data_IF_678179692474
#
_entry.id   IF_678179692474
#
_cell.length_a   1.000
_cell.length_b   1.000
_cell.length_c   1.000
_cell.angle_alpha   90.00
_cell.angle_beta   90.00
_cell.angle_gamma   90.00
#
_symmetry.space_group_name_H-M   'P 1'
#
loop_
_entity.id
_entity.type
_entity.pdbx_description
1 polymer ?
#
# COMPACT_ATOMS: atom_id res chain seq x y z
N UNK A 1 24.60 -17.03 7.91
CA UNK A 1 24.30 -17.80 7.10
C UNK A 1 22.85 -17.73 6.31
N UNK A 2 22.58 -17.06 6.95
CA UNK A 2 20.54 -17.10 6.71
C UNK A 2 20.15 -15.49 5.50
N UNK A 3 21.24 -14.59 6.25
CA UNK A 3 21.46 -13.47 5.31
C UNK A 3 21.61 -13.70 3.61
N UNK A 4 23.14 -14.69 3.75
CA UNK A 4 23.66 -14.78 2.38
C UNK A 4 22.55 -15.81 1.20
N UNK A 5 21.96 -16.71 1.98
CA UNK A 5 20.87 -17.33 0.86
C UNK A 5 19.72 -16.61 0.94
N UNK A 6 19.22 -15.49 1.32
CA UNK A 6 18.19 -14.68 1.01
C UNK A 6 18.54 -13.60 -0.55
N UNK A 7 20.01 -13.36 -0.09
CA UNK A 7 20.39 -12.36 -1.01
C UNK A 7 20.90 -13.44 -2.23
N UNK A 8 21.30 -14.25 -2.24
CA UNK A 8 21.45 -15.54 -3.29
C UNK A 8 20.08 -15.59 -3.98
N UNK A 9 19.07 -15.94 -3.08
CA UNK A 9 17.73 -15.94 -3.91
C UNK A 9 17.20 -14.92 -4.46
N UNK A 10 17.39 -13.97 -4.03
CA UNK A 10 17.08 -12.89 -4.78
C UNK A 10 18.01 -12.33 -6.28
N UNK A 11 19.17 -12.29 -5.96
CA UNK A 11 20.06 -12.25 -7.31
C UNK A 11 19.42 -13.35 -8.17
N UNK A 12 19.04 -14.55 -7.81
CA UNK A 12 18.76 -16.07 -8.71
C UNK A 12 17.60 -16.02 -9.60
N UNK A 13 16.55 -15.68 -8.34
CA UNK A 13 15.21 -16.00 -8.63
C UNK A 13 14.59 -14.54 -8.86
N UNK A 14 15.12 -13.32 -8.35
CA UNK A 14 14.27 -12.13 -8.83
C UNK A 14 13.43 -12.18 -7.53
N UNK A 15 12.50 -13.06 -6.59
CA UNK A 15 12.28 -13.09 -5.51
C UNK A 15 13.04 -12.89 -4.21
N UNK A 16 12.54 -11.69 -3.63
CA UNK A 16 13.25 -11.47 -2.12
C UNK A 16 12.31 -11.99 -1.10
N UNK A 17 12.55 -12.37 0.13
CA UNK A 17 12.15 -12.68 1.18
C UNK A 17 12.44 -11.85 2.05
N UNK A 18 11.28 -10.98 2.59
CA UNK A 18 11.96 -9.83 3.68
C UNK A 18 11.86 -10.44 4.94
N UNK A 19 12.20 -10.62 6.25
CA UNK A 19 11.79 -11.15 7.31
C UNK A 19 10.83 -10.37 7.83
N UNK A 20 10.02 -10.89 8.55
CA UNK A 20 8.70 -10.50 8.81
C UNK A 20 9.11 -9.43 10.32
N UNK A 21 8.81 -8.50 10.28
CA UNK A 21 9.19 -7.69 11.78
C UNK A 21 8.15 -8.39 12.61
N UNK A 22 8.34 -8.81 13.94
CA UNK A 22 7.36 -9.64 14.97
C UNK A 22 6.84 -8.98 15.70
N UNK A 23 5.56 -7.82 15.46
CA UNK A 23 5.38 -7.20 16.81
C UNK A 23 4.48 -8.30 17.70
N UNK A 24 5.06 -7.38 18.85
CA UNK A 24 5.00 -8.20 20.42
C UNK A 24 3.60 -7.71 20.70
N UNK A 25 2.40 -8.24 20.50
CA UNK A 25 0.99 -7.74 21.00
C UNK A 25 0.94 -7.28 22.30
N UNK A 26 1.42 -7.75 23.38
CA UNK A 26 2.25 -7.61 24.94
C UNK A 26 2.38 -6.30 24.99
N UNK A 27 3.28 -5.76 23.99
CA UNK A 27 3.53 -4.36 24.23
C UNK A 27 2.50 -3.02 24.40
N UNK A 28 1.67 -3.31 23.96
CA UNK A 28 0.53 -2.55 23.66
C UNK A 28 -0.34 -2.81 24.91
N UNK A 29 -0.72 -1.45 25.50
CA UNK A 29 -1.84 -1.28 26.31
C UNK A 29 -3.26 -2.23 26.14
N UNK A 30 -3.30 -1.57 24.97
CA UNK A 30 -5.00 -2.51 24.38
C UNK A 30 -4.43 -3.37 22.75
N UNK A 31 -3.95 -4.47 23.28
CA UNK A 31 -3.23 -5.38 21.78
C UNK A 31 -3.71 -5.31 20.33
N UNK A 32 -5.85 -4.93 20.55
CA UNK A 32 -6.41 -4.75 19.38
C UNK A 32 -5.56 -3.66 18.83
N UNK A 33 -5.72 -2.29 19.83
CA UNK A 33 -5.71 -1.36 18.76
C UNK A 33 -4.35 -0.90 18.61
N UNK A 34 -3.55 -1.20 19.57
CA UNK A 34 -2.02 -0.60 18.57
C UNK A 34 -1.20 -1.92 17.49
N UNK A 35 -1.64 -2.98 17.55
CA UNK A 35 -2.05 -3.92 16.40
C UNK A 35 -2.69 -3.31 15.09
N UNK A 36 -3.62 -3.04 15.56
CA UNK A 36 -4.63 -2.08 14.17
C UNK A 36 -3.50 -1.15 13.48
N UNK A 37 -3.16 0.08 14.28
CA UNK A 37 -2.57 1.33 14.49
C UNK A 37 -1.29 0.84 13.66
N UNK A 38 -0.22 -0.22 14.13
CA UNK A 38 0.71 -0.39 13.66
C UNK A 38 0.33 -0.91 11.82
N UNK A 39 -0.99 -1.35 11.60
CA UNK A 39 -1.30 -2.29 10.20
C UNK A 39 -1.16 -0.83 9.36
N UNK A 40 -2.24 0.26 9.99
CA UNK A 40 -2.74 1.28 9.55
C UNK A 40 -1.19 2.13 8.88
N UNK A 41 -0.04 2.00 10.05
CA UNK A 41 0.89 2.66 9.53
C UNK A 41 1.30 2.51 7.90
N UNK A 42 1.81 1.33 7.72
CA UNK A 42 1.90 1.00 6.30
C UNK A 42 1.38 1.70 5.00
N UNK A 43 -0.28 1.59 4.93
CA UNK A 43 -0.62 2.26 4.33
C UNK A 43 -0.63 3.73 4.25
N UNK A 44 -0.29 3.95 5.51
CA UNK A 44 -0.60 5.98 5.80
C UNK A 44 0.71 6.36 4.83
N UNK A 45 2.17 5.67 5.05
CA UNK A 45 2.78 5.98 4.96
C UNK A 45 2.88 6.36 3.46
N UNK A 46 2.35 5.03 2.76
CA UNK A 46 2.47 4.89 0.88
C UNK A 46 1.43 6.02 0.72
N UNK A 47 0.47 6.56 1.27
CA UNK A 47 -0.31 7.91 0.82
C UNK A 47 0.44 8.87 1.04
N UNK A 48 1.41 8.59 2.19
CA UNK A 48 2.02 10.37 2.55
C UNK A 48 2.46 10.49 1.39
N UNK A 49 3.59 9.66 0.76
CA UNK A 49 4.79 9.17 -0.05
C UNK A 49 4.22 9.55 -1.68
N UNK A 50 2.91 9.09 -2.04
CA UNK A 50 2.37 9.10 -3.22
C UNK A 50 1.68 11.10 -3.26
N UNK A 51 0.81 11.54 -2.35
CA UNK A 51 0.83 12.61 -2.14
C UNK A 51 1.96 13.77 -2.07
N UNK A 52 3.00 13.48 -1.55
CA UNK A 52 4.76 14.43 -1.61
C UNK A 52 4.67 14.08 -3.56
N UNK A 53 5.01 12.86 -3.94
CA UNK A 53 5.26 12.72 -5.15
C UNK A 53 4.46 13.28 -6.25
N UNK A 54 2.89 13.03 -6.33
CA UNK A 54 2.28 13.86 -6.89
C UNK A 54 2.05 15.52 -6.95
N UNK A 55 2.35 16.31 -5.92
CA UNK A 55 2.96 17.40 -5.55
C UNK A 55 4.53 17.81 -6.33
N UNK A 56 5.23 17.16 -6.33
CA UNK A 56 6.67 17.13 -7.01
C UNK A 56 6.22 17.02 -8.53
N UNK A 57 5.51 15.95 -9.05
CA UNK A 57 5.39 16.02 -10.18
C UNK A 57 4.88 17.00 -11.04
N UNK A 58 3.70 17.34 -10.42
CA UNK A 58 2.49 18.66 -10.85
C UNK A 58 3.97 19.62 -10.94
N UNK A 59 4.63 19.85 -10.07
CA UNK A 59 5.54 21.03 -9.84
C UNK A 59 6.58 21.09 -11.27
N UNK A 60 6.98 20.21 -11.74
CA UNK A 60 7.75 19.39 -12.78
C UNK A 60 6.95 20.01 -14.02
N UNK A 61 5.60 19.45 -13.62
CA UNK A 61 4.99 19.44 -14.91
C UNK A 61 4.42 20.98 -15.43
N UNK A 62 4.26 21.91 -14.52
CA UNK A 62 4.13 22.97 -14.23
C UNK A 62 5.41 24.22 -15.04
N UNK A 63 6.22 23.74 -13.94
CA UNK A 63 7.24 24.82 -14.48
C UNK A 63 7.96 24.33 -15.89
N UNK A 64 8.19 23.48 -16.49
CA UNK A 64 8.06 23.63 -17.73
C UNK A 64 9.77 21.99 -17.56
N UNK A 65 10.26 22.42 -16.15
CA UNK A 65 10.97 20.97 -16.15
C UNK A 65 10.41 19.59 -16.37
N UNK A 66 9.12 19.22 -17.17
CA UNK A 66 8.96 18.32 -17.26
C UNK A 66 9.05 17.76 -18.87
N UNK A 67 9.58 18.57 -19.84
CA UNK A 67 10.68 18.68 -21.11
C UNK A 67 11.61 18.06 -20.54
N UNK A 68 12.24 18.91 -20.01
CA UNK A 68 13.25 18.97 -19.58
C UNK A 68 14.15 17.86 -18.86
N UNK A 69 13.40 17.34 -17.85
CA UNK A 69 13.72 16.23 -16.93
C UNK A 69 12.64 15.07 -17.18
N UNK A 70 12.03 14.39 -18.77
CA UNK A 70 11.27 13.65 -18.94
C UNK A 70 11.63 11.89 -17.83
N UNK A 71 12.75 11.71 -17.38
CA UNK A 71 13.53 10.82 -16.87
C UNK A 71 12.67 11.15 -15.06
N UNK A 72 12.85 12.12 -14.99
CA UNK A 72 12.44 12.61 -13.53
C UNK A 72 10.84 12.61 -13.60
N UNK A 73 10.07 13.43 -14.25
CA UNK A 73 8.14 13.32 -14.41
C UNK A 73 8.19 11.80 -14.27
N UNK A 74 8.52 10.77 -15.21
CA UNK A 74 8.17 9.40 -15.26
C UNK A 74 8.42 9.03 -14.13
N UNK A 75 9.26 8.98 -13.11
CA UNK A 75 9.69 8.49 -11.82
C UNK A 75 8.86 8.97 -10.89
N UNK A 76 8.60 10.21 -10.62
CA UNK A 76 7.36 11.11 -9.80
C UNK A 76 6.24 10.33 -10.26
N UNK A 77 6.00 9.88 -11.39
CA UNK A 77 4.51 9.69 -11.94
C UNK A 77 4.51 8.08 -11.34
N UNK A 78 5.59 7.13 -11.44
CA UNK A 78 5.28 5.85 -11.00
C UNK A 78 5.93 5.72 -9.46
N UNK A 79 6.36 6.92 -9.29
CA UNK A 79 5.92 6.82 -7.45
C UNK A 79 4.69 6.88 -6.64
N UNK A 80 3.66 7.84 -7.10
CA UNK A 80 2.87 7.76 -7.09
C UNK A 80 2.05 6.54 -7.49
N UNK A 81 1.83 6.06 -8.42
CA UNK A 81 0.69 4.79 -8.79
C UNK A 81 1.47 3.83 -8.13
N UNK A 82 2.42 3.54 -8.12
CA UNK A 82 2.75 2.41 -7.25
C UNK A 82 2.44 2.00 -5.53
N UNK A 83 2.81 4.15 -4.90
CA UNK A 83 2.35 4.29 -3.64
C UNK A 83 0.96 4.30 -3.38
N UNK A 84 0.03 4.48 -4.37
CA UNK A 84 -1.30 4.23 -4.30
C UNK A 84 -1.79 2.86 -4.41
N UNK A 85 -0.96 2.28 -5.51
CA UNK A 85 -1.48 0.71 -5.62
C UNK A 85 -1.08 -0.31 -4.34
N UNK A 86 -0.06 -0.15 -3.77
CA UNK A 86 0.40 -0.70 -2.48
C UNK A 86 -0.72 0.16 -1.31
N UNK A 87 -0.85 1.14 -1.15
CA UNK A 87 -2.12 1.96 0.34
C UNK A 87 -2.81 1.43 -0.11
N UNK A 88 -3.63 0.71 -1.54
CA UNK A 88 -4.87 0.52 -1.57
C UNK A 88 -5.18 -1.39 -1.56
N UNK A 89 -4.24 -1.54 -1.92
CA UNK A 89 -3.51 -3.23 -1.55
C UNK A 89 -3.92 -3.44 -0.12
N UNK A 90 -3.02 -2.71 0.73
CA UNK A 90 -2.71 -3.14 1.79
C UNK A 90 -3.83 -2.38 3.24
N UNK A 91 -4.94 -1.68 2.32
CA UNK A 91 -6.09 -1.34 2.95
C UNK A 91 -7.43 -2.52 2.38
N UNK A 92 -7.15 -3.50 1.66
CA UNK A 92 -8.23 -4.52 1.95
C UNK A 92 -8.51 -5.47 3.04
N UNK A 93 -9.72 -5.23 3.62
CA UNK A 93 -9.87 -5.97 4.54
C UNK A 93 -9.88 -7.70 4.37
N UNK A 94 -9.06 -7.80 3.90
CA UNK A 94 -8.92 -9.47 3.80
C UNK A 94 -7.35 -9.80 4.01
N UNK A 95 -7.16 -10.97 4.70
CA UNK A 95 -5.40 -11.62 5.21
C UNK A 95 -5.38 -11.77 3.70
N UNK A 96 -3.87 -11.49 3.37
CA UNK A 96 -2.84 -11.21 4.35
C UNK A 96 -2.45 -9.89 4.37
N UNK A 97 -3.24 -8.65 4.04
CA UNK A 97 -3.40 -7.49 3.89
C UNK A 97 -3.51 -6.66 5.38
N UNK A 98 -2.65 -5.96 5.90
CA UNK A 98 -2.54 -5.11 6.67
C UNK A 98 -3.83 -4.69 7.26
N UNK A 99 -5.23 -4.23 6.37
CA UNK A 99 -6.37 -3.98 6.23
C UNK A 99 -7.14 -4.62 6.86
N UNK A 100 -7.17 -6.05 6.88
CA UNK A 100 -7.61 -7.19 7.75
C UNK A 100 -7.41 -6.87 9.21
N UNK A 101 -6.44 -6.54 9.82
CA UNK A 101 -6.09 -6.31 11.36
C UNK A 101 -6.91 -5.02 11.24
N UNK A 102 -6.95 -3.76 10.76
CA UNK A 102 -7.50 -2.65 10.79
C UNK A 102 -9.22 -3.18 10.94
N UNK A 103 -9.80 -4.18 9.69
CA UNK A 103 -11.36 -4.18 10.08
C UNK A 103 -11.58 -5.37 11.67
N UNK A 104 -10.41 -6.06 11.60
CA UNK A 104 -10.74 -7.38 13.00
C UNK A 104 -10.95 -6.29 14.09
N UNK A 105 -10.97 -4.96 14.11
CA UNK A 105 -10.76 -4.24 15.28
C UNK A 105 -12.25 -4.12 15.70
N UNK A 106 -13.13 -3.78 14.48
CA UNK A 106 -14.55 -3.81 14.70
C UNK A 106 -15.61 -4.89 14.89
N UNK A 107 -14.63 -5.86 14.63
CA UNK A 107 -15.06 -7.13 15.03
C UNK A 107 -15.31 -7.70 16.40
N UNK A 108 -16.72 -8.29 17.10
CA UNK A 108 -16.98 -8.99 18.15
C UNK A 108 -15.71 -10.24 18.11
N UNK A 109 -15.38 -10.61 19.67
CA UNK A 109 -14.00 -11.37 19.67
C UNK A 109 -14.43 -12.98 19.12
N UNK A 110 -15.52 -13.32 18.99
CA UNK A 110 -15.85 -14.51 18.74
C UNK A 110 -15.54 -14.43 16.79
N UNK A 111 -15.75 -13.47 16.18
CA UNK A 111 -15.97 -13.34 15.04
C UNK A 111 -14.27 -13.13 14.90
N UNK A 112 -13.30 -12.45 15.22
CA UNK A 112 -11.90 -12.38 15.32
C UNK A 112 -11.11 -13.50 15.40
N UNK A 113 -11.40 -13.86 16.50
CA UNK A 113 -10.80 -15.90 16.27
C UNK A 113 -10.99 -16.87 15.28
N UNK A 114 -11.98 -16.53 14.44
CA UNK A 114 -12.84 -17.62 14.00
C UNK A 114 -11.50 -17.19 12.31
N UNK A 115 -12.19 -15.58 12.07
CA UNK A 115 -11.34 -14.90 10.60
C UNK A 115 -9.96 -14.97 11.11
N UNK A 116 -8.86 -15.41 12.04
CA UNK A 116 -7.87 -15.96 12.22
C UNK A 116 -7.68 -17.49 12.12
N UNK A 117 -8.34 -18.67 12.85
CA UNK A 117 -8.30 -19.40 12.39
C UNK A 117 -8.05 -19.94 10.98
N UNK A 118 -9.58 -19.09 9.92
CA UNK A 118 -9.08 -19.39 8.24
C UNK A 118 -8.14 -18.39 7.79
N UNK A 119 -7.52 -17.85 8.68
CA UNK A 119 -6.36 -17.20 7.54
C UNK A 119 -5.62 -17.30 6.27
N UNK A 120 -4.94 -18.33 6.87
CA UNK A 120 -4.43 -19.19 5.69
C UNK A 120 -5.17 -19.49 4.60
N UNK A 121 -6.18 -19.95 4.77
CA UNK A 121 -7.61 -20.42 3.44
C UNK A 121 -7.85 -19.37 3.08
N UNK A 122 -7.87 -18.01 3.71
CA UNK A 122 -8.60 -17.05 3.16
C UNK A 122 -7.55 -16.25 2.45
N UNK A 123 -6.27 -16.24 3.06
CA UNK A 123 -5.05 -15.67 2.01
C UNK A 123 -4.89 -16.33 0.85
N UNK A 124 -5.01 -17.82 0.63
CA UNK A 124 -4.87 -18.88 -0.52
C UNK A 124 -5.79 -18.47 -1.19
N UNK A 125 -7.17 -18.13 -1.09
CA UNK A 125 -8.49 -18.27 -1.57
C UNK A 125 -8.03 -16.17 -2.47
N UNK A 126 -7.78 -15.48 -1.74
CA UNK A 126 -7.80 -14.19 -2.18
C UNK A 126 -6.13 -14.40 -3.59
N UNK A 127 -5.11 -15.27 -3.21
CA UNK A 127 -4.19 -15.02 -3.83
C UNK A 127 -4.62 -15.80 -5.33
N UNK A 128 -5.46 -16.88 -5.23
CA UNK A 128 -5.72 -17.18 -6.38
C UNK A 128 -6.72 -16.63 -7.05
N UNK A 129 -7.57 -15.53 -6.46
CA UNK A 129 -8.66 -14.98 -6.96
C UNK A 129 -8.19 -13.63 -7.93
N UNK A 130 -6.33 -13.30 -7.43
CA UNK A 130 -5.80 -12.18 -7.84
C UNK A 130 -5.05 -13.09 -9.31
N UNK A 131 -4.32 -14.28 -8.96
CA UNK A 131 -4.00 -15.03 -10.49
C UNK A 131 -4.69 -15.25 -11.50
N UNK A 132 -6.13 -15.53 -11.10
CA UNK A 132 -7.08 -15.48 -12.05
C UNK A 132 -7.89 -14.46 -12.67
N UNK A 133 -7.18 -13.12 -12.37
CA UNK A 133 -7.15 -11.67 -12.52
C UNK A 133 -8.85 -11.13 -12.25
N UNK A 134 -9.22 -11.54 -11.35
CA UNK A 134 -10.61 -10.97 -11.01
C UNK A 134 -11.00 -10.05 -10.38
N UNK A 135 -9.51 -9.51 -9.02
CA UNK A 135 -9.69 -8.70 -8.18
C UNK A 135 -9.30 -7.40 -9.41
N UNK A 136 -8.55 -7.61 -10.42
CA UNK A 136 -8.12 -6.25 -11.63
C UNK A 136 -9.20 -5.07 -11.35
N UNK A 137 -10.63 -5.52 -11.87
CA UNK A 137 -11.17 -4.46 -11.91
C UNK A 137 -11.81 -3.93 -10.52
N UNK A 138 -12.34 -4.38 -9.65
CA UNK A 138 -12.45 -3.82 -8.34
C UNK A 138 -11.12 -2.78 -7.74
N UNK A 139 -9.95 -3.24 -8.03
CA UNK A 139 -9.04 -2.74 -7.77
C UNK A 139 -8.30 -1.39 -8.72
N UNK A 140 -8.93 -1.75 -9.59
CA UNK A 140 -8.36 -0.97 -10.83
C UNK A 140 -9.35 0.54 -10.58
N UNK A 141 -11.07 -0.09 -10.07
CA UNK A 141 -11.58 1.20 -9.60
C UNK A 141 -11.30 2.00 -8.25
N UNK A 142 -10.53 1.20 -7.25
CA UNK A 142 -10.31 1.77 -6.33
C UNK A 142 -9.20 2.56 -6.27
N UNK A 143 -8.10 2.22 -6.77
CA UNK A 143 -6.86 2.79 -7.22
C UNK A 143 -7.18 4.36 -8.10
N UNK A 144 -8.02 3.96 -9.06
CA UNK A 144 -8.39 5.43 -10.20
C UNK A 144 -8.88 6.42 -9.42
N UNK A 145 -10.21 5.90 -8.15
CA UNK A 145 -10.52 6.32 -7.02
C UNK A 145 -9.83 7.59 -5.74
N UNK A 146 -8.90 7.04 -5.96
CA UNK A 146 -7.52 7.59 -5.01
C UNK A 146 -6.73 8.15 -5.76
N UNK A 147 -6.26 7.70 -6.92
CA UNK A 147 -5.76 8.75 -7.91
C UNK A 147 -6.23 10.39 -7.79
N UNK A 148 -7.66 9.99 -8.15
CA UNK A 148 -8.66 11.48 -8.57
C UNK A 148 -8.63 11.71 -7.26
N UNK A 149 -9.00 11.44 -5.87
CA UNK A 149 -8.78 12.17 -4.37
C UNK A 149 -7.29 13.12 -4.38
N UNK A 150 -6.49 12.56 -4.75
CA UNK A 150 -4.95 12.96 -4.88
C UNK A 150 -5.01 14.24 -6.26
N UNK A 151 -5.55 14.27 -7.03
CA UNK A 151 -5.52 15.03 -7.75
C UNK A 151 -6.02 16.58 -7.46
N UNK A 152 -7.37 16.09 -6.37
CA UNK A 152 -8.12 17.03 -6.05
C UNK A 152 -7.13 17.62 -4.72
N UNK A 153 -6.88 16.73 -3.92
CA UNK A 153 -5.82 16.97 -2.55
C UNK A 153 -4.54 18.08 -2.82
N UNK A 154 -4.54 18.23 -4.18
CA UNK A 154 -3.15 18.39 -4.77
C UNK A 154 -3.57 19.81 -5.88
N UNK A 155 -5.31 20.17 -6.05
CA UNK A 155 -5.27 21.03 -6.60
C UNK A 155 -4.69 22.20 -6.52
N UNK A 156 -4.34 23.01 -5.07
CA UNK A 156 -3.94 24.13 -4.83
C UNK A 156 -2.34 24.19 -5.60
N UNK A 157 -1.79 23.20 -6.14
CA UNK A 157 -0.46 23.65 -7.55
C UNK A 157 -0.35 24.26 -8.79
N UNK A 158 -1.97 23.97 -8.79
CA UNK A 158 -2.30 24.30 -10.24
C UNK A 158 -2.76 25.82 -9.77
N UNK A 159 -3.01 26.26 -8.68
CA UNK A 159 -3.68 27.53 -8.76
C UNK A 159 -2.00 28.43 -8.59
N UNK A 160 -0.85 28.02 -8.14
CA UNK A 160 0.39 28.61 -8.20
C UNK A 160 0.44 29.04 -9.23
N UNK A 161 0.11 28.30 -10.71
CA UNK A 161 0.22 28.58 -12.36
C UNK A 161 -0.89 29.48 -12.78
N UNK A 162 -2.06 29.63 -11.95
CA UNK A 162 -2.74 30.58 -12.81
C UNK A 162 -4.39 29.27 -13.50
N UNK A 163 -3.88 28.21 -13.39
CA UNK A 163 -4.76 26.95 -14.04
C UNK A 163 -5.85 26.52 -12.86
#
# INVERSE_FOLDING_TARGET
>A
TRRSSDLLCMLVGGVGWAKPVSINPYNYKNPKVGMALSAAAGPASNLLLAWVSMILYKLCWYSGLGDAVPVLTMFLYYMVAMNLSLAVFNLLPVPPFDGSRIALLFLPQRLYFRAMKYERYIMLAVLALVFLGLLDAPLSWLVNGMWRLMLHLTGFVELLWGY
#
